data_IF_778019863113
#
_entry.id   IF_778019863113
#
_cell.length_a   1.000
_cell.length_b   1.000
_cell.length_c   1.000
_cell.angle_alpha   90.00
_cell.angle_beta   90.00
_cell.angle_gamma   90.00
#
_symmetry.space_group_name_H-M   'P 1'
#
loop_
_entity.id
_entity.type
_entity.pdbx_description
1 polymer ?
#
# COMPACT_ATOMS: atom_id res chain seq x y z
N UNK A 1 -8.16 12.18 -7.23
CA UNK A 1 -8.21 10.73 -7.49
C UNK A 1 -7.40 10.03 -6.25
N UNK A 2 -8.17 9.24 -5.36
CA UNK A 2 -7.58 8.31 -4.07
C UNK A 2 -7.68 7.25 -4.73
N UNK A 3 -6.37 6.59 -4.34
CA UNK A 3 -6.05 5.01 -4.64
C UNK A 3 -5.98 4.14 -3.23
N UNK A 4 -5.93 3.23 -3.31
CA UNK A 4 -5.48 2.39 -2.40
C UNK A 4 -4.40 1.42 -2.57
N UNK A 5 -3.37 1.63 -1.33
CA UNK A 5 -2.02 0.74 -1.57
C UNK A 5 -1.90 -0.15 -0.50
N UNK A 6 -0.94 -1.14 -0.60
CA UNK A 6 -0.59 -2.38 0.28
C UNK A 6 0.59 -2.52 -0.29
N UNK A 7 1.49 -2.79 1.19
CA UNK A 7 2.87 -3.34 0.81
C UNK A 7 2.61 -4.72 0.30
N UNK A 8 3.78 -4.76 -0.65
CA UNK A 8 3.60 -6.54 -1.29
C UNK A 8 4.02 -7.64 -0.15
N UNK A 9 5.22 -7.22 1.03
CA UNK A 9 4.68 -7.93 2.24
C UNK A 9 3.65 -8.18 2.75
N UNK A 10 2.77 -7.07 3.41
CA UNK A 10 1.85 -7.47 4.02
C UNK A 10 0.80 -8.44 3.23
N UNK A 11 0.72 -8.01 1.75
CA UNK A 11 -0.14 -8.96 0.85
C UNK A 11 0.72 -10.70 1.19
N UNK A 12 1.67 -10.89 1.03
CA UNK A 12 2.47 -12.20 1.69
C UNK A 12 2.05 -12.43 2.60
N UNK A 13 2.14 -12.22 3.69
CA UNK A 13 1.58 -12.04 4.92
C UNK A 13 0.30 -12.67 5.06
N UNK A 14 -0.90 -11.83 4.52
CA UNK A 14 -1.95 -11.78 4.38
C UNK A 14 -2.68 -13.22 3.66
N UNK A 15 -1.92 -13.43 2.74
CA UNK A 15 -1.89 -14.68 1.78
C UNK A 15 -1.96 -16.28 3.05
N UNK A 16 -0.63 -15.88 3.57
CA UNK A 16 0.26 -17.03 4.58
C UNK A 16 -1.16 -17.51 5.57
N UNK A 17 -1.81 -16.37 6.06
CA UNK A 17 -2.67 -15.95 7.32
C UNK A 17 -3.57 -16.63 6.72
N UNK A 18 -4.23 -16.56 5.38
CA UNK A 18 -5.55 -17.01 5.26
C UNK A 18 -5.60 -18.37 4.71
N UNK A 19 -4.44 -18.77 4.43
CA UNK A 19 -4.07 -19.85 4.32
C UNK A 19 -4.00 -21.07 5.70
N UNK A 20 -3.39 -20.81 6.06
CA UNK A 20 -3.28 -21.19 7.75
C UNK A 20 -4.65 -21.36 8.42
N UNK A 21 -5.86 -19.67 8.29
CA UNK A 21 -6.77 -20.14 9.20
C UNK A 21 -8.04 -21.13 8.50
N UNK A 22 -8.61 -22.34 9.24
CA UNK A 22 -9.14 -22.82 8.85
C UNK A 22 -10.46 -22.88 8.44
N UNK A 23 -11.07 -21.38 9.22
CA UNK A 23 -11.98 -20.54 9.22
C UNK A 23 -12.22 -19.48 8.31
N UNK A 24 -11.01 -19.12 7.40
CA UNK A 24 -11.10 -18.20 6.20
C UNK A 24 -11.70 -18.43 5.07
N UNK A 25 -13.06 -17.92 5.02
CA UNK A 25 -13.45 -18.06 3.79
C UNK A 25 -13.52 -17.31 2.75
N UNK A 26 -14.04 -17.54 1.25
CA UNK A 26 -14.42 -16.57 0.50
C UNK A 26 -13.46 -15.46 -0.23
N UNK A 27 -13.75 -13.99 -0.14
CA UNK A 27 -12.63 -13.22 -0.45
C UNK A 27 -12.16 -11.90 0.32
N UNK A 28 -11.15 -11.64 0.64
CA UNK A 28 -10.80 -10.69 1.40
C UNK A 28 -9.80 -9.40 0.90
N UNK A 29 -10.42 -8.40 1.00
CA UNK A 29 -9.81 -6.94 0.64
C UNK A 29 -8.47 -6.87 1.60
N UNK A 30 -7.18 -6.70 1.04
CA UNK A 30 -5.88 -6.22 1.04
C UNK A 30 -5.88 -5.13 0.93
N UNK A 31 -6.06 -3.80 2.20
CA UNK A 31 -5.64 -2.76 1.78
C UNK A 31 -5.47 -2.07 2.86
N UNK A 32 -4.12 -1.76 3.04
CA UNK A 32 -3.05 -0.88 3.83
C UNK A 32 -3.89 0.73 4.46
N UNK A 33 -4.12 1.44 3.17
CA UNK A 33 -4.03 2.87 2.73
C UNK A 33 -4.80 3.64 1.94
N UNK A 34 -5.78 4.25 1.83
CA UNK A 34 -6.10 5.04 1.28
C UNK A 34 -5.74 6.60 1.20
N UNK A 35 -4.90 7.04 0.10
CA UNK A 35 -3.76 8.09 -0.24
C UNK A 35 -4.12 8.49 -1.74
N UNK A 36 -4.31 9.82 -1.46
CA UNK A 36 -3.98 10.32 -2.52
C UNK A 36 -2.72 10.73 -3.98
N UNK A 37 -2.43 10.90 -4.62
CA UNK A 37 -1.54 10.69 -5.38
C UNK A 37 -0.26 12.23 -5.12
N UNK A 38 -1.00 13.56 -4.28
CA UNK A 38 -0.63 14.34 -4.06
C UNK A 38 0.25 14.24 -2.86
N UNK A 39 -0.54 13.53 -1.86
CA UNK A 39 -0.46 13.14 -0.72
C UNK A 39 0.90 12.02 -0.41
N UNK A 40 0.92 11.50 -1.86
CA UNK A 40 2.26 10.24 -1.47
C UNK A 40 3.26 10.81 -2.25
N UNK A 41 2.94 11.98 -3.29
CA UNK A 41 4.09 12.76 -3.88
C UNK A 41 4.70 13.68 -2.55
N UNK A 42 3.89 14.17 -1.74
CA UNK A 42 4.85 14.86 -0.52
C UNK A 42 5.44 13.71 0.07
N UNK A 43 4.94 12.92 0.54
CA UNK A 43 5.72 12.00 1.26
C UNK A 43 6.79 11.57 0.96
N UNK A 44 6.54 10.81 -0.22
CA UNK A 44 8.23 10.80 -1.03
C UNK A 44 9.10 11.86 -1.21
N UNK A 45 8.90 13.36 -1.62
CA UNK A 45 9.58 14.09 -0.97
C UNK A 45 10.47 14.22 0.14
N UNK A 46 9.63 14.03 1.70
CA UNK A 46 10.64 13.76 2.83
C UNK A 46 11.43 12.76 2.89
N UNK A 47 10.83 11.60 2.07
CA UNK A 47 11.78 11.01 2.12
C UNK A 47 13.25 10.57 1.37
N UNK A 48 12.81 10.92 0.39
CA UNK A 48 14.19 11.37 -0.68
C UNK A 48 14.60 12.65 -0.80
N UNK A 49 14.97 13.97 -0.35
CA UNK A 49 14.93 15.48 -0.42
C UNK A 49 15.97 15.24 -1.70
N UNK A 50 16.52 14.92 -1.76
CA UNK A 50 17.73 14.94 -3.14
C UNK A 50 17.03 14.39 -4.33
N UNK A 51 16.28 13.98 -4.51
CA UNK A 51 15.50 12.95 -5.95
C UNK A 51 15.09 14.36 -6.56
N UNK A 52 15.60 14.52 -7.88
CA UNK A 52 14.94 15.43 -8.55
C UNK A 52 13.88 15.08 -9.01
N UNK A 53 12.56 16.03 -8.47
CA UNK A 53 11.17 16.01 -8.50
C UNK A 53 10.66 17.01 -10.29
N UNK A 54 10.11 15.93 -10.77
CA UNK A 54 9.66 16.96 -11.93
C UNK A 54 8.76 18.24 -11.90
N UNK A 55 9.50 19.17 -12.19
CA UNK A 55 8.80 20.73 -11.88
C UNK A 55 7.62 20.78 -12.91
N UNK A 56 6.40 21.53 -12.65
CA UNK A 56 5.75 22.00 -13.58
C UNK A 56 6.02 22.82 -14.33
#
# INVERSE_FOLDING_TARGET
RIGRIVDARDVADAILLTYENHEAEERYICTSQAITARDLVEKLKSLFPNYKYPTK
#
